data_IF_081438188823
#
_entry.id   IF_081438188823
#
_cell.length_a   1.000
_cell.length_b   1.000
_cell.length_c   1.000
_cell.angle_alpha   90.00
_cell.angle_beta   90.00
_cell.angle_gamma   90.00
#
_symmetry.space_group_name_H-M   'P 1'
#
loop_
_entity.id
_entity.type
_entity.pdbx_description
1 polymer ?
#
# COMPACT_ATOMS: atom_id res chain seq x y z
N UNK A 1 5.84 -26.45 -10.27
CA UNK A 1 6.94 -26.09 -9.83
C UNK A 1 7.90 -27.07 -9.09
N UNK A 2 9.13 -26.69 -9.41
CA UNK A 2 10.52 -27.19 -8.72
C UNK A 2 11.02 -26.35 -7.89
N UNK A 3 11.82 -27.04 -6.92
CA UNK A 3 12.69 -26.35 -6.03
C UNK A 3 13.92 -25.23 -6.53
N UNK A 4 13.77 -25.55 -7.84
CA UNK A 4 14.88 -24.39 -8.91
C UNK A 4 13.88 -23.37 -9.22
N UNK A 5 12.79 -23.67 -9.66
CA UNK A 5 11.58 -22.60 -9.74
C UNK A 5 11.64 -21.53 -8.55
N UNK A 6 11.83 -21.90 -7.51
CA UNK A 6 11.50 -20.78 -6.32
C UNK A 6 12.97 -19.83 -6.26
N UNK A 7 13.81 -20.50 -6.85
CA UNK A 7 15.47 -20.01 -6.47
C UNK A 7 15.71 -19.11 -7.60
N UNK A 8 14.99 -19.41 -8.78
CA UNK A 8 15.18 -18.26 -9.65
C UNK A 8 14.31 -16.81 -9.92
N UNK A 9 13.36 -17.03 -8.84
CA UNK A 9 12.53 -15.67 -8.64
C UNK A 9 12.90 -14.73 -7.20
N UNK A 10 12.44 -13.85 -7.86
CA UNK A 10 12.69 -12.47 -7.14
C UNK A 10 12.07 -12.57 -5.95
N UNK A 11 12.06 -12.17 -4.87
CA UNK A 11 10.95 -11.83 -3.33
C UNK A 11 10.90 -10.70 -2.83
N UNK A 12 10.12 -10.29 -1.75
CA UNK A 12 9.42 -9.24 -1.84
C UNK A 12 9.13 -8.67 -0.39
N UNK A 13 10.50 -8.05 0.47
CA UNK A 13 9.81 -7.85 2.19
C UNK A 13 9.97 -6.31 2.50
N UNK A 14 8.55 -5.84 2.87
CA UNK A 14 8.79 -4.48 3.41
C UNK A 14 8.88 -4.48 5.06
N UNK A 15 9.50 -3.06 5.35
CA UNK A 15 10.12 -3.17 6.50
C UNK A 15 9.43 -2.40 7.54
N UNK A 16 9.81 -1.46 8.88
CA UNK A 16 9.40 -0.27 9.49
C UNK A 16 10.93 0.19 8.31
N UNK A 17 10.73 1.58 9.18
CA UNK A 17 11.71 2.58 8.08
C UNK A 17 12.87 2.63 8.72
N UNK A 18 13.48 1.88 10.26
CA UNK A 18 14.24 1.40 10.56
C UNK A 18 15.17 0.28 10.12
N UNK A 19 14.40 -0.41 9.11
CA UNK A 19 14.69 -2.13 8.32
C UNK A 19 14.58 -2.86 9.30
N UNK A 20 13.59 -3.05 10.35
CA UNK A 20 13.32 -3.77 11.71
C UNK A 20 11.60 -4.66 10.68
N UNK A 21 11.21 -5.77 10.87
CA UNK A 21 10.29 -6.59 10.80
C UNK A 21 8.67 -5.59 11.32
N UNK A 22 7.59 -5.66 10.27
CA UNK A 22 6.69 -4.94 11.08
C UNK A 22 6.11 -6.18 12.36
N UNK A 23 6.63 -7.23 12.07
CA UNK A 23 5.64 -7.98 13.00
C UNK A 23 5.96 -8.10 14.54
N UNK A 24 7.51 -8.30 14.34
CA UNK A 24 7.85 -8.54 15.78
C UNK A 24 8.50 -7.59 16.13
N UNK A 25 9.38 -6.51 14.99
CA UNK A 25 10.34 -5.37 15.40
C UNK A 25 11.73 -5.92 15.84
N UNK A 26 11.98 -7.42 15.60
CA UNK A 26 13.42 -7.82 15.80
C UNK A 26 14.26 -8.59 14.99
N UNK A 27 13.43 -8.85 13.75
CA UNK A 27 14.17 -8.82 12.32
C UNK A 27 14.78 -7.65 11.88
N UNK A 28 16.32 -7.70 11.35
CA UNK A 28 16.92 -6.32 11.13
C UNK A 28 17.35 -6.63 9.50
N UNK A 29 16.63 -6.42 8.70
CA UNK A 29 16.93 -6.41 7.37
C UNK A 29 17.71 -5.82 6.48
N UNK A 30 17.87 -4.14 6.78
CA UNK A 30 18.43 -3.13 6.73
C UNK A 30 20.27 -3.95 7.36
N UNK A 31 20.55 -4.34 8.60
CA UNK A 31 21.81 -4.82 9.26
C UNK A 31 21.92 -6.15 8.28
N UNK A 32 21.48 -6.87 7.63
CA UNK A 32 21.23 -8.38 6.78
C UNK A 32 22.04 -7.36 5.36
N UNK A 33 21.56 -6.73 5.10
CA UNK A 33 21.91 -5.89 3.61
C UNK A 33 23.74 -5.34 3.64
N UNK A 34 23.53 -5.13 4.86
CA UNK A 34 24.86 -4.48 5.46
C UNK A 34 26.19 -5.16 5.12
N UNK A 35 25.69 -6.26 6.23
CA UNK A 35 26.95 -7.26 6.34
C UNK A 35 26.80 -8.43 5.56
N UNK A 36 26.07 -8.31 4.21
CA UNK A 36 25.76 -9.45 3.48
C UNK A 36 25.86 -11.18 4.09
N UNK A 37 25.10 -10.89 5.57
CA UNK A 37 25.06 -12.60 5.64
C UNK A 37 23.67 -12.56 5.61
N UNK A 38 22.91 -14.15 5.68
CA UNK A 38 22.03 -14.35 5.67
C UNK A 38 21.42 -13.90 7.65
N UNK A 39 19.84 -13.72 7.36
CA UNK A 39 19.27 -13.58 8.20
C UNK A 39 19.23 -15.30 9.75
N UNK A 40 18.99 -15.29 10.50
CA UNK A 40 19.37 -15.95 11.09
C UNK A 40 18.03 -17.50 10.85
N UNK A 41 18.56 -18.19 10.78
CA UNK A 41 17.74 -19.65 10.69
C UNK A 41 16.30 -20.01 11.25
N UNK A 42 15.28 -19.81 11.05
CA UNK A 42 13.86 -20.27 11.79
C UNK A 42 13.50 -21.82 11.63
N UNK A 43 12.59 -21.90 12.62
CA UNK A 43 12.49 -23.66 13.06
C UNK A 43 12.03 -24.62 11.71
N UNK A 44 11.41 -23.37 10.69
CA UNK A 44 10.61 -24.23 9.51
C UNK A 44 9.19 -24.80 10.36
N UNK A 45 8.88 -24.85 11.83
CA UNK A 45 7.87 -25.45 12.61
C UNK A 45 6.57 -25.06 12.49
N UNK A 46 5.45 -25.45 12.45
CA UNK A 46 4.06 -24.53 12.91
C UNK A 46 3.17 -24.25 11.55
N UNK A 47 2.32 -23.97 11.51
CA UNK A 47 1.46 -23.59 10.64
C UNK A 47 2.38 -22.64 9.60
N UNK A 48 1.67 -22.00 8.13
CA UNK A 48 1.81 -20.76 7.83
C UNK A 48 0.93 -20.42 7.43
N UNK A 49 0.67 -18.85 7.29
CA UNK A 49 1.54 -17.78 7.77
C UNK A 49 1.90 -18.04 9.43
N UNK A 50 3.21 -17.99 10.33
CA UNK A 50 3.44 -18.23 11.46
C UNK A 50 5.24 -18.12 11.68
N UNK A 51 5.28 -17.65 13.41
CA UNK A 51 6.49 -17.28 13.63
C UNK A 51 7.90 -18.30 12.98
N UNK A 52 7.56 -19.52 13.04
CA UNK A 52 8.76 -20.59 12.16
C UNK A 52 9.09 -20.32 10.67
N UNK A 53 8.71 -18.97 10.41
CA UNK A 53 9.21 -18.62 8.79
C UNK A 53 9.17 -17.10 8.92
N UNK A 54 9.91 -17.02 8.01
CA UNK A 54 9.91 -15.34 7.09
C UNK A 54 9.15 -15.32 5.92
N UNK A 55 8.35 -14.54 6.16
CA UNK A 55 7.02 -13.87 5.03
C UNK A 55 7.22 -13.52 3.94
N UNK A 56 7.90 -13.77 2.83
CA UNK A 56 7.96 -12.91 1.79
C UNK A 56 6.96 -13.19 0.61
N UNK A 57 7.08 -12.34 -0.71
CA UNK A 57 6.13 -11.55 -1.18
C UNK A 57 6.63 -12.09 -2.31
N UNK A 58 5.69 -12.69 -3.68
CA UNK A 58 6.22 -12.78 -4.70
C UNK A 58 6.08 -11.25 -5.51
N UNK A 59 5.31 -10.77 -5.25
CA UNK A 59 5.19 -9.00 -5.94
C UNK A 59 5.26 -8.10 -4.55
N UNK A 60 6.19 -7.08 -5.08
CA UNK A 60 5.85 -5.85 -3.99
C UNK A 60 4.93 -5.32 -2.98
N UNK A 61 3.36 -5.48 -4.28
CA UNK A 61 1.83 -5.40 -3.68
C UNK A 61 1.43 -5.88 -2.73
N UNK A 62 2.27 -6.94 -2.64
CA UNK A 62 1.61 -8.45 -1.33
C UNK A 62 2.43 -8.20 -0.21
N UNK A 63 3.12 -7.34 0.02
CA UNK A 63 4.10 -7.32 1.19
C UNK A 63 3.17 -6.75 2.52
N UNK A 64 2.47 -7.89 2.97
CA UNK A 64 1.86 -7.69 3.86
C UNK A 64 2.21 -7.35 5.10
N UNK A 65 1.26 -6.60 5.98
CA UNK A 65 1.28 -5.97 7.27
C UNK A 65 2.30 -4.20 7.27
N UNK A 66 2.45 -4.42 5.94
CA UNK A 66 3.14 -2.65 5.92
C UNK A 66 2.71 -1.93 6.57
N UNK A 67 3.00 -0.89 7.00
CA UNK A 67 2.47 0.83 6.90
C UNK A 67 3.49 1.39 6.11
N UNK A 68 2.92 2.91 5.98
CA UNK A 68 3.76 4.32 5.39
C UNK A 68 4.37 4.80 6.49
N UNK A 69 5.18 5.15 6.25
CA UNK A 69 6.43 4.91 5.71
C UNK A 69 7.44 3.97 6.16
N UNK A 70 8.19 3.03 4.73
CA UNK A 70 8.50 1.49 5.05
C UNK A 70 9.26 1.36 4.02
N UNK A 71 10.34 0.73 4.56
CA UNK A 71 11.74 0.32 3.69
C UNK A 71 11.28 -1.02 2.64
N UNK A 72 11.73 -1.43 1.40
CA UNK A 72 11.13 -2.53 0.84
C UNK A 72 12.68 -3.01 0.12
N UNK A 73 12.73 -4.30 0.49
CA UNK A 73 13.88 -5.66 0.36
C UNK A 73 13.46 -6.27 -1.02
N UNK A 74 14.14 -6.27 -2.03
CA UNK A 74 14.38 -7.65 -2.66
C UNK A 74 15.33 -8.67 -2.04
N UNK A 75 15.03 -10.07 -1.91
CA UNK A 75 15.05 -10.96 -0.76
C UNK A 75 15.01 -12.40 -1.84
N UNK A 76 16.02 -13.16 -1.41
CA UNK A 76 16.24 -14.54 -1.45
C UNK A 76 15.85 -15.40 -0.55
N UNK A 77 15.00 -16.47 -0.64
CA UNK A 77 15.11 -17.78 0.09
C UNK A 77 16.28 -18.44 0.44
N UNK A 78 17.00 -18.87 1.19
CA UNK A 78 17.84 -19.63 1.03
C UNK A 78 17.70 -20.93 2.33
N UNK A 79 16.96 -21.48 2.75
CA UNK A 79 16.62 -22.43 3.53
C UNK A 79 15.43 -23.75 2.57
N UNK A 80 14.48 -24.06 3.60
CA UNK A 80 13.38 -24.84 3.54
C UNK A 80 12.22 -23.54 2.88
N UNK A 81 10.93 -23.91 1.66
CA UNK A 81 10.34 -23.10 1.32
C UNK A 81 9.09 -23.88 1.35
N UNK A 82 8.11 -22.62 2.26
CA UNK A 82 6.95 -23.04 1.87
C UNK A 82 6.08 -22.67 1.17
N UNK A 83 4.82 -22.92 0.85
CA UNK A 83 4.28 -22.24 0.04
C UNK A 83 2.49 -22.41 0.39
N UNK A 84 1.89 -21.01 0.88
CA UNK A 84 0.51 -21.73 1.62
C UNK A 84 -0.97 -21.60 0.16
N UNK A 85 -1.68 -22.35 0.02
CA UNK A 85 -2.68 -22.38 -1.42
C UNK A 85 -2.91 -21.36 -0.99
N UNK A 86 -3.90 -21.00 0.44
CA UNK A 86 -4.44 -19.49 0.97
C UNK A 86 -4.24 -18.35 0.59
N UNK A 87 -2.79 -18.40 0.48
CA UNK A 87 -1.87 -17.64 0.01
C UNK A 87 -0.90 -17.09 -1.00
N UNK A 88 -1.96 -16.87 -2.28
CA UNK A 88 -0.65 -17.50 -3.52
C UNK A 88 0.26 -16.18 -3.97
N UNK A 89 0.18 -14.81 -3.45
CA UNK A 89 1.42 -14.36 -3.49
C UNK A 89 2.50 -14.28 -2.23
N UNK A 90 2.29 -15.25 -1.38
CA UNK A 90 3.18 -14.93 -0.11
C UNK A 90 3.88 -16.90 -0.16
N UNK A 91 4.88 -16.69 0.33
CA UNK A 91 5.94 -17.64 0.50
C UNK A 91 6.82 -17.89 2.35
N UNK A 92 6.85 -18.69 2.93
CA UNK A 92 7.70 -18.69 3.92
C UNK A 92 8.99 -19.44 3.56
N UNK A 93 10.17 -18.91 4.31
CA UNK A 93 11.13 -19.67 4.22
C UNK A 93 11.92 -19.56 5.35
N UNK A 94 12.52 -20.47 5.75
CA UNK A 94 13.59 -21.03 6.99
C UNK A 94 14.79 -19.67 6.93
N UNK A 95 15.47 -19.70 6.11
CA UNK A 95 16.63 -18.28 5.64
C UNK A 95 16.35 -17.42 4.87
N UNK A 96 16.66 -15.87 4.84
CA UNK A 96 16.50 -15.04 3.74
C UNK A 96 17.95 -14.68 3.43
N UNK A 97 18.54 -14.48 2.60
CA UNK A 97 19.71 -13.53 2.08
C UNK A 97 18.81 -12.10 1.42
N UNK A 98 19.34 -10.91 1.85
CA UNK A 98 19.12 -9.65 1.92
C UNK A 98 19.63 -9.51 0.50
N UNK A 99 19.27 -9.09 -0.57
CA UNK A 99 19.90 -8.05 -2.09
C UNK A 99 20.23 -7.01 -2.22
N UNK A 100 18.53 -6.48 -2.17
CA UNK A 100 18.91 -4.75 -2.50
C UNK A 100 17.81 -4.67 -1.32
N UNK A 101 18.14 -2.68 -0.95
CA UNK A 101 16.99 -1.50 -0.92
C UNK A 101 16.26 -1.64 -2.37
N UNK A 102 15.27 -1.40 -2.40
CA UNK A 102 14.54 -0.84 -3.78
C UNK A 102 13.43 0.61 -3.27
N UNK A 103 12.89 1.19 -4.23
CA UNK A 103 12.35 1.93 -3.93
C UNK A 103 11.11 1.61 -3.37
N UNK A 104 10.68 2.33 -2.28
CA UNK A 104 9.78 1.84 -1.34
C UNK A 104 8.40 2.02 -1.95
N UNK A 105 8.02 2.79 -2.98
CA UNK A 105 6.68 3.31 -3.36
C UNK A 105 6.66 1.92 -4.69
N UNK A 106 7.21 1.20 -5.20
CA UNK A 106 7.40 -0.24 -5.96
C UNK A 106 6.30 -0.96 -5.19
N UNK A 107 6.19 -0.81 -3.89
CA UNK A 107 5.05 -1.77 -3.04
C UNK A 107 3.59 -1.13 -2.89
N UNK A 108 3.23 0.12 -3.29
CA UNK A 108 2.24 0.97 -3.48
C UNK A 108 1.68 0.50 -5.01
N UNK A 109 2.40 0.47 -5.78
CA UNK A 109 2.05 -0.36 -7.21
C UNK A 109 2.11 0.49 -8.45
N UNK A 110 1.71 0.25 -9.90
CA UNK A 110 2.38 1.26 -10.25
C UNK A 110 2.15 2.71 -10.71
N UNK A 111 0.87 3.16 -9.74
CA UNK A 111 0.99 4.53 -9.19
C UNK A 111 1.71 5.36 -8.23
N UNK A 112 2.24 4.08 -7.85
CA UNK A 112 3.46 4.38 -6.08
C UNK A 112 3.70 5.68 -5.91
N UNK A 113 4.52 6.44 -7.19
CA UNK A 113 5.20 7.79 -6.69
C UNK A 113 3.93 8.73 -6.03
N UNK A 114 2.90 8.14 -7.14
CA UNK A 114 1.59 9.56 -6.98
C UNK A 114 0.73 8.83 -5.46
N UNK A 115 0.81 7.75 -5.52
CA UNK A 115 0.18 7.32 -3.88
C UNK A 115 1.41 8.15 -2.94
N UNK A 116 2.50 7.20 -2.90
CA UNK A 116 3.11 8.24 -1.87
C UNK A 116 3.40 9.58 -1.63
N UNK A 117 3.19 10.34 -2.99
CA UNK A 117 2.71 12.17 -2.53
C UNK A 117 1.47 12.28 -2.14
N UNK A 118 0.39 11.99 -2.43
CA UNK A 118 -0.84 11.95 -2.06
C UNK A 118 -0.82 11.59 -0.30
N UNK A 119 -0.30 10.60 0.24
CA UNK A 119 0.08 10.25 1.46
C UNK A 119 0.60 11.54 2.17
N UNK A 120 1.80 11.58 1.79
CA UNK A 120 2.61 12.85 2.45
C UNK A 120 1.73 14.53 2.65
N UNK A 121 1.26 14.30 1.62
CA UNK A 121 0.54 15.64 1.01
C UNK A 121 -1.09 15.61 2.04
N UNK A 122 -1.62 14.21 2.37
CA UNK A 122 -2.55 13.66 3.51
C UNK A 122 -2.43 14.22 4.89
N UNK A 123 -1.01 14.43 5.18
CA UNK A 123 -0.71 14.46 6.52
C UNK A 123 -0.44 16.02 6.94
N UNK A 124 -0.11 16.90 5.98
CA UNK A 124 -0.11 18.28 5.67
C UNK A 124 -1.45 19.12 5.59
N UNK A 125 -2.48 18.41 5.49
CA UNK A 125 -3.99 19.38 5.01
C UNK A 125 -3.64 20.35 6.41
N UNK A 126 -4.44 21.41 5.92
CA UNK A 126 -4.81 22.84 6.87
C UNK A 126 -6.41 22.24 7.41
N UNK A 127 -6.15 23.13 8.24
CA UNK A 127 -7.85 22.68 9.22
C UNK A 127 -8.81 23.72 7.93
N UNK A 128 -8.49 24.68 7.23
CA UNK A 128 -9.16 25.24 6.03
C UNK A 128 -9.45 24.36 4.63
N UNK A 129 -8.45 23.93 4.47
CA UNK A 129 -8.16 22.42 3.45
C UNK A 129 -9.50 21.43 3.78
N UNK A 130 -9.37 20.95 5.08
CA UNK A 130 -10.11 19.93 5.63
C UNK A 130 -11.74 20.72 5.97
N UNK A 131 -12.15 21.65 6.29
CA UNK A 131 -13.31 22.30 6.07
C UNK A 131 -13.98 22.36 4.39
N UNK A 132 -13.23 22.69 3.51
CA UNK A 132 -13.61 22.58 2.35
C UNK A 132 -13.84 21.06 1.97
N UNK A 133 -12.98 20.17 2.11
CA UNK A 133 -12.93 19.10 1.85
C UNK A 133 -14.39 18.33 1.76
N UNK A 134 -14.62 19.24 3.69
CA UNK A 134 -16.22 18.16 4.39
C UNK A 134 -17.25 19.00 3.15
N UNK A 135 -17.05 19.77 2.99
CA UNK A 135 -18.27 20.90 2.17
C UNK A 135 -17.97 20.28 0.92
N UNK A 136 -16.99 20.01 0.19
CA UNK A 136 -16.99 18.79 -0.96
C UNK A 136 -17.53 17.70 -1.25
N UNK A 137 -17.43 17.17 0.00
CA UNK A 137 -18.21 15.98 0.01
C UNK A 137 -19.57 15.44 -0.37
N UNK A 138 -20.79 16.52 0.22
CA UNK A 138 -22.37 16.52 -0.13
C UNK A 138 -22.24 16.79 -1.59
N UNK A 139 -21.46 16.84 -2.30
CA UNK A 139 -21.82 17.20 -3.68
C UNK A 139 -21.48 15.44 -4.86
N UNK A 140 -20.15 14.91 -4.13
CA UNK A 140 -20.12 13.37 -4.63
C UNK A 140 -21.29 12.42 -4.28
N UNK A 141 -21.69 11.83 -5.15
CA UNK A 141 -22.84 10.83 -4.67
C UNK A 141 -22.11 9.56 -5.22
N UNK A 142 -20.62 9.61 -4.83
CA UNK A 142 -19.97 8.23 -4.68
C UNK A 142 -19.99 7.32 -4.07
N UNK A 143 -20.67 6.73 -3.13
CA UNK A 143 -20.97 5.69 -2.71
C UNK A 143 -21.07 4.59 -3.16
N UNK A 144 -21.93 4.53 -4.22
CA UNK A 144 -21.88 3.25 -4.99
C UNK A 144 -20.55 2.96 -5.81
N UNK A 145 -20.25 3.85 -5.83
CA UNK A 145 -19.20 3.39 -6.65
C UNK A 145 -18.01 2.95 -5.64
N UNK A 146 -17.32 3.86 -4.81
CA UNK A 146 -16.60 3.43 -3.83
C UNK A 146 -17.13 2.17 -3.23
N UNK A 147 -17.80 1.66 -2.99
CA UNK A 147 -18.05 -0.11 -2.50
C UNK A 147 -18.32 -0.78 -3.83
N UNK A 148 -18.27 -0.40 -5.17
CA UNK A 148 -18.32 -0.99 -5.71
C UNK A 148 -16.68 -1.42 -5.71
N UNK A 149 -15.97 -0.27 -5.92
CA UNK A 149 -14.26 -0.35 -5.86
C UNK A 149 -13.85 -1.10 -4.74
N UNK A 150 -14.52 -0.53 -3.69
CA UNK A 150 -13.71 -1.67 -2.36
C UNK A 150 -14.17 -3.08 -2.39
N UNK A 151 -15.39 -3.36 -2.72
CA UNK A 151 -15.79 -4.88 -2.97
C UNK A 151 -14.32 -5.53 -3.46
N UNK A 152 -14.16 -5.07 -4.48
CA UNK A 152 -12.86 -5.97 -5.60
C UNK A 152 -11.15 -5.56 -5.19
N UNK A 153 -11.31 -4.50 -4.08
CA UNK A 153 -9.90 -4.20 -3.59
C UNK A 153 -9.58 -4.92 -2.50
N UNK A 154 -10.57 -5.40 -1.47
CA UNK A 154 -10.60 -5.67 -0.08
C UNK A 154 -9.55 -7.00 -0.14
N UNK A 155 -9.22 -7.69 -1.43
CA UNK A 155 -8.65 -8.87 -1.31
C UNK A 155 -7.22 -8.74 -1.69
N UNK A 156 -6.67 -7.18 -1.77
CA UNK A 156 -5.05 -6.79 -2.29
C UNK A 156 -4.68 -6.41 -0.89
N UNK A 157 -3.53 -6.79 -0.50
CA UNK A 157 -1.76 -6.54 0.63
C UNK A 157 -2.54 -4.84 0.62
N UNK A 158 -2.39 -4.12 -0.82
CA UNK A 158 -2.12 -2.88 -0.81
C UNK A 158 -2.98 -2.37 -0.98
N UNK A 159 -4.26 -2.55 -0.67
CA UNK A 159 -5.34 -1.81 0.13
C UNK A 159 -5.14 -1.15 1.03
N UNK A 160 -4.98 -2.78 1.95
CA UNK A 160 -4.92 -2.44 3.50
C UNK A 160 -3.56 -1.75 3.93
N UNK A 161 -1.95 -1.60 3.11
CA UNK A 161 -0.79 -0.67 3.31
C UNK A 161 -1.55 1.07 3.21
N UNK A 162 -2.57 1.40 1.88
CA UNK A 162 -3.34 2.56 1.17
C UNK A 162 -4.23 2.65 2.94
N UNK A 163 -5.01 2.43 3.04
CA UNK A 163 -5.66 2.41 4.29
C UNK A 163 -4.93 2.62 5.86
N UNK A 164 -3.92 1.63 5.78
CA UNK A 164 -3.41 1.75 7.12
C UNK A 164 -2.03 3.21 6.73
N UNK A 165 -1.93 3.71 5.94
CA UNK A 165 -0.89 4.76 5.61
C UNK A 165 -1.90 5.98 5.79
N UNK A 166 -3.01 6.11 4.78
CA UNK A 166 -3.98 7.13 5.38
C UNK A 166 -4.20 7.52 6.89
N UNK A 167 -4.83 6.28 7.45
CA UNK A 167 -5.31 6.19 8.76
C UNK A 167 -3.69 7.01 9.89
N UNK A 168 -2.45 6.80 9.39
CA UNK A 168 -1.19 7.21 10.41
C UNK A 168 -1.03 8.52 9.88
N UNK A 169 -1.30 8.89 8.64
CA UNK A 169 -0.96 10.23 7.84
C UNK A 169 -2.16 11.10 8.81
N UNK A 170 -3.05 10.23 8.82
CA UNK A 170 -4.30 11.45 9.64
C UNK A 170 -3.89 12.32 10.97
N UNK A 171 -3.41 13.43 11.29
CA UNK A 171 -2.93 13.46 13.32
C UNK A 171 -4.12 12.96 13.92
N UNK A 172 -3.49 12.47 15.28
CA UNK A 172 -4.86 11.98 16.00
C UNK A 172 -5.61 13.14 17.12
N UNK A 173 -5.75 14.24 16.11
CA UNK A 173 -7.19 15.15 16.31
C UNK A 173 -7.90 14.33 17.09
N UNK A 174 -8.59 14.77 17.98
CA UNK A 174 -10.24 14.26 18.88
C UNK A 174 -11.12 14.31 17.33
N UNK A 175 -12.20 13.51 17.50
CA UNK A 175 -12.79 12.98 16.53
C UNK A 175 -14.01 14.12 16.33
N UNK A 176 -13.30 14.81 15.18
CA UNK A 176 -14.43 16.13 14.75
C UNK A 176 -14.67 15.56 13.63
N UNK A 177 -16.15 15.66 13.04
CA UNK A 177 -16.86 15.29 11.97
C UNK A 177 -16.47 15.94 10.54
N UNK A 178 -15.74 17.05 10.62
CA UNK A 178 -15.12 17.72 10.14
C UNK A 178 -14.14 16.48 9.11
N UNK A 179 -13.32 16.46 10.50
CA UNK A 179 -11.84 14.97 9.75
C UNK A 179 -12.35 13.93 9.31
N UNK A 180 -13.33 13.04 9.84
CA UNK A 180 -13.81 12.32 8.99
C UNK A 180 -14.66 12.46 7.95
N UNK A 181 -15.07 13.57 7.88
CA UNK A 181 -15.61 14.08 5.86
C UNK A 181 -14.45 14.17 5.06
N UNK A 182 -13.14 14.99 5.75
CA UNK A 182 -11.97 15.10 4.71
C UNK A 182 -11.50 13.79 4.53
N UNK A 183 -11.30 12.71 5.62
CA UNK A 183 -10.80 11.57 5.16
C UNK A 183 -11.64 10.89 4.13
N UNK A 184 -13.09 10.69 4.14
CA UNK A 184 -13.52 9.64 3.58
C UNK A 184 -13.48 10.37 1.73
N UNK A 185 -12.86 11.82 1.85
CA UNK A 185 -12.65 12.34 0.10
C UNK A 185 -11.59 11.55 0.31
N UNK A 186 -10.41 12.04 0.89
CA UNK A 186 -9.18 11.74 0.91
C UNK A 186 -9.04 9.96 0.09
N UNK A 187 -9.62 8.96 1.16
CA UNK A 187 -9.93 7.87 0.84
C UNK A 187 -10.46 7.67 -0.85
N UNK A 188 -11.63 8.23 -1.55
CA UNK A 188 -12.40 8.61 -2.94
C UNK A 188 -10.97 8.67 -3.55
N UNK A 189 -10.16 9.47 -3.35
CA UNK A 189 -9.21 10.17 -4.14
C UNK A 189 -7.94 8.96 -4.26
N UNK A 190 -7.31 8.42 -3.19
CA UNK A 190 -6.52 6.91 -2.79
C UNK A 190 -7.05 5.66 -4.19
N UNK A 191 -8.61 5.77 -3.78
CA UNK A 191 -9.45 4.41 -4.59
C UNK A 191 -9.23 4.97 -6.39
N UNK A 192 -9.37 6.39 -6.59
CA UNK A 192 -9.22 6.89 -7.83
C UNK A 192 -7.83 6.94 -8.23
N UNK A 193 -6.53 6.70 -7.25
CA UNK A 193 -5.50 6.41 -7.87
C UNK A 193 -5.37 4.50 -8.06
N UNK A 194 -5.97 4.01 -7.71
CA UNK A 194 -5.76 2.39 -7.37
C UNK A 194 -7.21 2.09 -8.99
N UNK A 195 -8.28 2.71 -9.18
CA UNK A 195 -8.85 3.02 -10.21
C UNK A 195 -8.36 2.78 -11.69
N UNK A 196 -7.57 3.63 -11.39
CA UNK A 196 -6.50 4.18 -12.38
C UNK A 196 -5.77 2.96 -13.55
N UNK A 197 -5.42 2.16 -12.64
CA UNK A 197 -4.84 1.21 -13.12
C UNK A 197 -5.46 -0.08 -13.45
N UNK A 198 -6.91 0.15 -13.58
CA UNK A 198 -7.56 -1.29 -13.70
C UNK A 198 -9.01 -0.23 -14.66
N UNK A 199 -9.05 0.88 -14.72
CA UNK A 199 -9.45 1.54 -16.29
C UNK A 199 -9.96 0.63 -17.69
N UNK A 200 -11.01 0.47 -17.84
CA UNK A 200 -11.20 -0.79 -19.23
C UNK A 200 -10.85 -1.96 -18.71
N UNK A 201 -10.64 -2.80 -17.50
CA UNK A 201 -10.51 -4.33 -17.23
C UNK A 201 -12.31 -4.57 -17.10
N UNK A 202 -12.52 -3.67 -16.57
CA UNK A 202 -13.80 -4.11 -15.94
C UNK A 202 -15.55 -3.10 -16.75
N UNK A 203 -16.61 -3.20 -16.63
CA UNK A 203 -17.70 -2.54 -16.97
C UNK A 203 -17.51 -1.47 -15.88
N UNK A 204 -17.92 -0.18 -16.28
CA UNK A 204 -17.92 1.04 -15.06
C UNK A 204 -16.48 1.29 -14.38
N UNK A 205 -15.55 0.68 -14.43
CA UNK A 205 -14.34 1.31 -14.48
C UNK A 205 -13.68 1.95 -15.55
N UNK A 206 -14.14 3.35 -15.60
CA UNK A 206 -13.44 4.31 -16.52
C UNK A 206 -13.15 5.71 -15.75
N UNK A 207 -12.89 6.06 -16.92
CA UNK A 207 -12.37 7.93 -16.62
C UNK A 207 -13.34 8.61 -15.65
N UNK A 208 -14.82 8.36 -15.86
CA UNK A 208 -16.33 8.96 -15.39
C UNK A 208 -16.07 8.58 -13.65
N UNK A 209 -15.78 7.26 -13.80
CA UNK A 209 -15.74 6.40 -11.94
C UNK A 209 -14.35 7.69 -11.56
N UNK A 210 -13.15 7.42 -11.99
CA UNK A 210 -12.28 8.14 -11.67
C UNK A 210 -12.26 9.36 -11.34
N UNK A 211 -12.69 10.66 -11.81
CA UNK A 211 -13.31 11.76 -11.67
C UNK A 211 -14.52 12.06 -10.56
N UNK A 212 -15.28 10.90 -10.45
CA UNK A 212 -16.37 11.41 -9.67
C UNK A 212 -15.54 10.81 -7.85
N UNK A 213 -14.77 9.76 -8.13
CA UNK A 213 -13.79 9.10 -6.74
C UNK A 213 -12.67 10.78 -6.15
N UNK A 214 -12.19 11.35 -7.45
CA UNK A 214 -11.10 12.35 -7.24
C UNK A 214 -11.50 13.81 -7.26
N UNK A 215 -12.67 13.50 -7.81
CA UNK A 215 -12.88 15.48 -8.16
C UNK A 215 -13.60 16.19 -7.07
N UNK A 216 -13.50 15.21 -5.78
CA UNK A 216 -13.91 16.29 -4.59
C UNK A 216 -12.16 17.11 -3.89
N UNK A 217 -11.31 15.85 -4.12
CA UNK A 217 -10.34 16.54 -3.70
C UNK A 217 -9.75 17.27 -4.65
N UNK A 218 -9.60 17.29 -6.13
CA UNK A 218 -9.07 17.55 -7.05
C UNK A 218 -9.40 19.40 -7.10
N UNK A 219 -11.12 19.27 -6.64
CA UNK A 219 -11.30 20.65 -6.94
C UNK A 219 -11.23 21.42 -5.35
N UNK A 220 -11.04 21.21 -4.25
CA UNK A 220 -10.19 21.94 -3.09
C UNK A 220 -8.23 22.10 -3.21
N UNK A 221 -8.33 20.57 -3.29
CA UNK A 221 -6.89 20.81 -3.10
C UNK A 221 -5.58 20.78 -4.67
N UNK A 222 -6.47 20.18 -5.29
CA UNK A 222 -5.57 19.98 -6.88
C UNK A 222 -5.43 18.59 -7.35
N UNK A 223 -4.74 18.58 -8.43
CA UNK A 223 -4.47 17.35 -8.98
C UNK A 223 -3.68 15.91 -7.78
N UNK A 224 -3.73 14.94 -8.25
CA UNK A 224 -3.69 14.02 -7.68
C UNK A 224 -2.34 12.78 -8.72
N UNK A 225 -2.85 13.45 -9.99
CA UNK A 225 -2.01 12.68 -11.31
C UNK A 225 -1.29 13.38 -12.08
N UNK A 226 -0.12 13.70 -12.67
CA UNK A 226 0.17 14.33 -13.56
C UNK A 226 -0.83 14.34 -14.73
N UNK A 227 -1.52 13.31 -15.11
CA UNK A 227 -2.22 13.36 -16.44
C UNK A 227 -3.65 13.92 -15.98
N UNK A 228 -4.17 14.94 -14.50
CA UNK A 228 -4.97 15.18 -14.08
C UNK A 228 -5.37 16.55 -14.91
N UNK A 229 -6.26 16.85 -15.76
CA UNK A 229 -6.45 17.99 -16.19
C UNK A 229 -7.14 19.05 -15.21
N UNK A 230 -6.26 20.23 -15.51
CA UNK A 230 -6.53 21.47 -14.24
C UNK A 230 -8.68 21.66 -14.21
N UNK A 231 -9.16 21.58 -13.08
CA UNK A 231 -10.52 21.70 -12.85
C UNK A 231 -11.01 22.93 -13.00
N UNK A 232 -11.91 23.14 -13.92
CA UNK A 232 -12.54 24.41 -14.34
C UNK A 232 -13.04 24.98 -12.65
N UNK A 233 -12.38 26.45 -12.75
CA UNK A 233 -12.79 26.88 -11.36
C UNK A 233 -12.13 26.35 -9.94
N UNK A 234 -10.78 25.82 -9.96
CA UNK A 234 -9.84 25.85 -8.93
C UNK A 234 -8.99 27.24 -8.72
N UNK A 235 -9.94 28.44 -7.63
CA UNK A 235 -8.64 30.00 -7.69
C UNK A 235 -8.92 29.88 -6.43
#
# INVERSE_FOLDING_TARGET
MSDQDFRDMTYWKATQPDGTDFHTGTVDYAAALESGEHLPALSGKGSFPGLGWYHLATVPTECVGMSWPCRLFEVEPVGDVLMASAHPHKIGATAVRVLAEVDAHVALGPQGVQVAAFIERCATLTADEVSRLNAARGTARGVATRDATRGIARGTARVAAWDAALYAATPGVALDTAWDAARDVALGAAWGLLLRDLIGQRPGWDQGAYDLLTGPWRQVIGPIHPDDAPMAGAS
#
